data_IF_565513834734
#
_entry.id   IF_565513834734
#
_cell.length_a   1.000
_cell.length_b   1.000
_cell.length_c   1.000
_cell.angle_alpha   90.00
_cell.angle_beta   90.00
_cell.angle_gamma   90.00
#
_symmetry.space_group_name_H-M   'P 1'
#
loop_
_entity.id
_entity.type
_entity.pdbx_description
1 polymer ?
#
# COMPACT_ATOMS: atom_id res chain seq x y z
N UNK A 1 10.68 11.06 -2.20
CA UNK A 1 10.93 11.77 -0.37
C UNK A 1 9.95 12.22 0.21
N UNK A 2 8.80 13.26 -0.28
CA UNK A 2 8.30 13.73 0.67
C UNK A 2 7.60 13.49 1.41
N UNK A 3 6.64 12.67 0.77
CA UNK A 3 6.24 11.25 1.50
C UNK A 3 6.45 10.26 2.64
N UNK A 4 7.89 10.27 2.46
CA UNK A 4 8.57 9.51 3.86
C UNK A 4 9.08 10.47 4.92
N UNK A 5 9.39 11.63 4.05
CA UNK A 5 9.21 12.93 5.62
C UNK A 5 7.87 12.98 5.87
N UNK A 6 6.43 13.45 5.42
CA UNK A 6 5.37 13.05 6.17
C UNK A 6 5.31 11.43 6.93
N UNK A 7 5.68 10.41 6.93
CA UNK A 7 5.50 9.51 7.64
C UNK A 7 6.45 9.45 8.91
N UNK A 8 7.61 9.72 8.60
CA UNK A 8 8.41 10.46 9.47
C UNK A 8 7.90 11.46 10.77
N UNK A 9 7.40 12.37 10.36
CA UNK A 9 6.95 13.87 11.09
C UNK A 9 5.63 13.39 11.49
N UNK A 10 4.84 12.35 11.10
CA UNK A 10 3.65 11.80 11.79
C UNK A 10 3.92 10.74 12.56
N UNK A 11 5.46 10.34 13.00
CA UNK A 11 5.47 9.65 14.17
C UNK A 11 5.62 8.04 13.54
N UNK A 12 6.19 7.70 12.49
CA UNK A 12 6.44 6.35 11.65
C UNK A 12 7.84 6.16 12.02
N UNK A 13 8.16 5.20 12.42
CA UNK A 13 10.00 4.86 12.48
C UNK A 13 10.67 3.91 11.25
N UNK A 14 9.79 2.86 10.80
CA UNK A 14 10.38 2.57 9.36
C UNK A 14 9.28 2.33 8.30
N UNK A 15 10.03 2.01 7.10
CA UNK A 15 8.73 1.74 6.14
C UNK A 15 9.14 -0.11 5.84
N UNK A 16 8.07 -0.61 5.42
CA UNK A 16 8.76 -2.18 4.69
C UNK A 16 8.78 -1.68 2.95
N UNK A 17 9.01 -1.85 2.24
CA UNK A 17 8.93 -1.56 0.77
C UNK A 17 8.90 -2.89 0.08
N UNK A 18 7.59 -3.31 -0.11
CA UNK A 18 7.00 -4.97 -1.04
C UNK A 18 8.22 -4.57 -2.64
N UNK A 19 9.20 -5.99 -2.66
CA UNK A 19 9.86 -5.35 -3.76
C UNK A 19 9.53 -7.04 -5.01
N UNK A 20 9.19 -6.92 -5.60
CA UNK A 20 9.18 -8.48 -6.91
C UNK A 20 10.05 -8.05 -7.82
N UNK A 21 10.96 -9.07 -8.00
CA UNK A 21 11.94 -9.72 -8.44
C UNK A 21 11.94 -9.99 -10.29
N UNK A 22 11.06 -11.42 -9.86
CA UNK A 22 11.07 -12.24 -10.96
C UNK A 22 10.61 -11.82 -12.58
N UNK A 23 9.37 -10.96 -12.39
CA UNK A 23 9.57 -9.88 -13.78
C UNK A 23 10.58 -8.80 -14.43
N UNK A 24 11.55 -8.58 -13.19
CA UNK A 24 12.50 -7.81 -13.47
C UNK A 24 14.05 -8.72 -13.59
N UNK A 25 13.93 -9.68 -14.26
CA UNK A 25 14.97 -10.71 -14.11
C UNK A 25 15.11 -11.41 -15.55
N UNK A 26 16.20 -11.61 -16.16
CA UNK A 26 16.56 -12.21 -17.23
C UNK A 26 16.26 -13.69 -17.36
N UNK A 27 16.25 -14.34 -18.34
CA UNK A 27 16.40 -15.68 -18.17
C UNK A 27 17.50 -16.93 -16.88
N UNK A 28 18.35 -15.68 -17.09
CA UNK A 28 19.72 -16.78 -16.17
C UNK A 28 19.61 -15.89 -14.70
N UNK A 29 18.41 -15.09 -14.10
CA UNK A 29 18.32 -14.66 -13.13
C UNK A 29 18.85 -13.17 -12.56
N UNK A 30 19.68 -12.40 -13.65
CA UNK A 30 19.90 -11.17 -13.49
C UNK A 30 19.42 -10.57 -13.42
N UNK A 31 18.84 -9.53 -12.62
CA UNK A 31 18.17 -8.44 -12.23
C UNK A 31 18.77 -7.24 -12.93
N UNK A 32 17.86 -6.97 -13.86
CA UNK A 32 17.57 -5.69 -14.81
C UNK A 32 18.35 -4.14 -13.85
N UNK A 33 19.39 -3.50 -14.77
CA UNK A 33 19.92 -2.87 -13.95
C UNK A 33 18.91 -1.17 -13.84
N UNK A 34 17.82 -1.21 -14.54
CA UNK A 34 16.93 -0.06 -13.86
C UNK A 34 16.28 -0.16 -13.14
N UNK A 35 15.38 -2.01 -12.68
CA UNK A 35 14.90 -1.59 -11.52
C UNK A 35 15.66 -2.21 -10.35
N UNK A 36 16.73 -2.43 -10.22
CA UNK A 36 17.93 -2.15 -9.23
C UNK A 36 18.46 -1.11 -8.95
N UNK A 37 18.12 -0.34 -9.92
CA UNK A 37 18.31 1.26 -9.74
C UNK A 37 17.22 2.07 -9.00
N UNK A 38 16.16 1.90 -9.43
CA UNK A 38 14.61 2.16 -9.11
C UNK A 38 14.64 1.74 -7.60
N UNK A 39 15.10 0.42 -7.44
CA UNK A 39 14.64 -0.14 -6.21
C UNK A 39 15.71 0.76 -4.93
N UNK A 40 16.77 1.01 -5.53
CA UNK A 40 18.04 1.38 -4.68
C UNK A 40 17.56 2.75 -4.35
N UNK A 41 16.75 3.81 -5.29
CA UNK A 41 16.33 5.02 -5.35
C UNK A 41 15.27 5.57 -4.23
N UNK A 42 14.27 4.04 -3.96
CA UNK A 42 13.11 4.18 -3.11
C UNK A 42 13.70 3.72 -1.41
N UNK A 43 14.79 3.22 -1.40
CA UNK A 43 15.90 2.46 -0.42
C UNK A 43 15.98 4.09 0.23
N UNK A 44 16.99 4.54 -0.65
CA UNK A 44 17.35 6.05 -0.04
C UNK A 44 16.27 7.10 0.18
N UNK A 45 15.09 7.00 -0.15
CA UNK A 45 14.07 8.07 -0.32
C UNK A 45 13.57 7.79 1.51
N UNK A 46 13.47 6.47 1.66
CA UNK A 46 13.50 6.08 3.36
C UNK A 46 14.22 6.53 4.34
N UNK A 47 15.63 5.94 4.17
CA UNK A 47 16.88 6.32 4.71
C UNK A 47 16.89 7.65 4.72
N UNK A 48 17.34 8.35 3.77
CA UNK A 48 17.51 10.03 3.72
C UNK A 48 15.98 10.68 5.01
N UNK A 49 15.37 10.11 4.85
CA UNK A 49 13.95 10.48 6.17
C UNK A 49 14.14 10.51 6.87
N UNK A 50 15.14 9.41 7.22
CA UNK A 50 15.84 9.14 8.87
C UNK A 50 14.65 7.67 9.56
N UNK A 51 14.37 6.90 8.32
CA UNK A 51 13.79 6.16 8.59
C UNK A 51 14.23 4.76 8.54
N UNK A 52 14.06 3.40 9.49
CA UNK A 52 14.46 1.87 9.08
C UNK A 52 13.68 1.70 7.33
N UNK A 53 14.31 1.26 6.74
CA UNK A 53 13.61 0.22 5.78
C UNK A 53 14.08 -1.40 5.66
N UNK A 54 12.95 -1.70 5.48
CA UNK A 54 12.66 -3.18 4.98
C UNK A 54 12.81 -3.44 3.68
N UNK A 55 13.28 -4.51 2.80
CA UNK A 55 13.18 -4.69 1.26
C UNK A 55 12.99 -6.58 1.22
N UNK A 56 12.14 -6.91 0.93
CA UNK A 56 12.07 -8.42 0.57
C UNK A 56 11.89 -8.88 -1.06
N UNK A 57 11.67 -10.46 -1.40
CA UNK A 57 11.12 -10.52 -2.22
C UNK A 57 9.57 -11.09 -2.02
N UNK A 58 9.37 -10.31 -2.48
CA UNK A 58 7.53 -10.31 -2.47
C UNK A 58 6.26 -11.05 -3.61
N UNK A 59 6.05 -10.20 -4.66
CA UNK A 59 5.15 -11.71 -5.50
C UNK A 59 5.73 -12.46 -5.98
N UNK A 60 7.07 -12.40 -5.80
CA UNK A 60 7.42 -13.83 -6.47
C UNK A 60 7.33 -15.43 -5.46
N UNK A 61 6.37 -14.88 -4.73
CA UNK A 61 5.73 -15.67 -3.23
C UNK A 61 4.34 -15.20 -3.36
N UNK A 62 3.59 -16.67 -2.73
CA UNK A 62 1.73 -16.13 -2.53
C UNK A 62 1.48 -16.48 -3.66
N UNK A 63 0.09 -16.89 -3.52
CA UNK A 63 -1.20 -17.70 -4.33
C UNK A 63 -1.21 -17.72 -5.89
N UNK A 64 -0.39 -16.15 -6.50
CA UNK A 64 -0.86 -15.64 -7.99
C UNK A 64 0.34 -16.98 -8.64
N UNK A 65 -0.11 -17.90 -9.67
CA UNK A 65 0.63 -18.89 -10.10
C UNK A 65 1.47 -18.08 -11.52
N UNK A 66 1.19 -16.99 -11.87
CA UNK A 66 2.15 -16.25 -12.64
C UNK A 66 3.23 -15.29 -12.40
N UNK A 67 3.04 -14.90 -11.44
CA UNK A 67 4.28 -14.04 -10.54
C UNK A 67 4.96 -14.96 -9.50
N UNK A 68 4.59 -15.87 -8.89
CA UNK A 68 5.28 -16.30 -7.19
C UNK A 68 5.85 -17.84 -8.23
N UNK A 69 7.26 -17.70 -8.42
CA UNK A 69 8.07 -18.64 -8.97
C UNK A 69 8.96 -19.55 -7.95
N UNK A 70 8.82 -18.89 -6.61
CA UNK A 70 9.53 -19.55 -4.96
C UNK A 70 7.74 -20.37 -4.50
N UNK A 71 8.10 -21.68 -4.32
CA UNK A 71 6.93 -22.48 -3.09
C UNK A 71 8.05 -23.04 -2.70
N UNK A 72 7.25 -23.17 -1.39
CA UNK A 72 7.64 -24.19 -0.18
C UNK A 72 7.17 -25.62 -0.49
N UNK A 73 8.11 -26.20 -1.29
CA UNK A 73 8.50 -28.04 -1.91
C UNK A 73 9.59 -28.40 -1.66
N UNK A 74 9.86 -29.71 -1.24
CA UNK A 74 11.04 -29.80 -1.88
C UNK A 74 11.75 -29.69 -3.20
N UNK A 75 10.63 -30.17 -4.03
CA UNK A 75 11.01 -30.35 -5.36
C UNK A 75 11.17 -28.57 -5.77
N UNK A 76 10.32 -27.74 -5.30
CA UNK A 76 10.72 -25.76 -5.31
C UNK A 76 11.89 -25.73 -4.93
N UNK A 77 12.35 -25.76 -3.90
CA UNK A 77 13.31 -25.62 -3.71
C UNK A 77 15.00 -26.04 -4.34
N UNK A 78 14.55 -27.24 -4.78
CA UNK A 78 15.47 -28.06 -5.31
C UNK A 78 15.49 -27.29 -7.14
N UNK A 79 14.78 -27.15 -7.29
CA UNK A 79 14.81 -26.42 -8.41
C UNK A 79 15.72 -24.69 -8.54
N UNK A 80 14.61 -24.10 -7.62
CA UNK A 80 14.74 -22.42 -7.77
C UNK A 80 15.92 -22.34 -6.73
N UNK A 81 16.51 -22.94 -5.80
CA UNK A 81 17.60 -22.19 -5.05
C UNK A 81 18.51 -21.62 -5.37
N UNK A 82 19.25 -22.31 -6.10
CA UNK A 82 20.29 -21.51 -6.94
C UNK A 82 20.25 -19.80 -7.56
N UNK A 83 18.52 -19.67 -7.81
CA UNK A 83 18.53 -18.86 -8.68
C UNK A 83 17.73 -17.51 -7.62
N UNK A 84 17.14 -18.15 -6.52
CA UNK A 84 17.02 -17.71 -4.99
C UNK A 84 18.41 -17.15 -4.25
N UNK A 85 19.34 -17.63 -4.73
CA UNK A 85 20.68 -17.43 -3.69
C UNK A 85 21.27 -16.55 -4.99
N UNK A 86 21.47 -16.90 -6.29
CA UNK A 86 21.95 -15.60 -7.05
C UNK A 86 21.25 -14.20 -7.45
N UNK A 87 19.83 -14.42 -6.85
CA UNK A 87 19.11 -12.84 -6.74
C UNK A 87 19.33 -12.11 -5.06
N UNK A 88 19.38 -13.12 -4.02
CA UNK A 88 19.60 -12.47 -2.72
C UNK A 88 21.35 -11.94 -2.80
N UNK A 89 22.12 -12.52 -3.34
CA UNK A 89 23.64 -12.27 -3.34
C UNK A 89 23.69 -10.81 -4.35
N UNK A 90 22.94 -10.84 -5.84
CA UNK A 90 22.51 -9.09 -6.13
C UNK A 90 21.81 -8.20 -4.64
N UNK A 91 21.20 -8.44 -4.46
CA UNK A 91 20.27 -7.21 -3.68
C UNK A 91 21.67 -7.07 -2.08
N UNK A 92 22.15 -8.41 -2.24
CA UNK A 92 23.17 -8.09 -0.89
C UNK A 92 24.50 -7.18 -1.05
N UNK A 93 24.92 -7.62 -2.61
CA UNK A 93 26.15 -6.61 -3.26
C UNK A 93 25.79 -5.04 -3.22
N UNK A 94 24.91 -5.05 -4.15
CA UNK A 94 24.23 -3.49 -4.42
C UNK A 94 24.15 -2.55 -2.78
N UNK A 95 23.51 -3.57 -2.03
CA UNK A 95 23.15 -2.34 -0.78
C UNK A 95 24.38 -3.12 0.53
N UNK A 96 25.33 -3.57 0.39
CA UNK A 96 26.35 -4.01 1.03
C UNK A 96 26.98 -2.80 2.12
N UNK A 97 27.33 -1.56 1.47
CA UNK A 97 27.72 -0.47 2.35
C UNK A 97 26.57 0.37 3.02
N UNK A 98 25.54 -0.30 2.86
CA UNK A 98 23.99 0.67 3.68
C UNK A 98 24.44 0.14 5.09
N UNK A 99 24.18 1.67 5.91
CA UNK A 99 23.77 1.00 7.41
C UNK A 99 22.59 -0.11 8.07
N UNK A 100 22.71 -0.01 9.28
CA UNK A 100 21.82 -0.82 10.07
C UNK A 100 20.44 -0.36 9.81
N UNK A 101 19.84 0.92 9.38
CA UNK A 101 18.80 1.11 9.34
C UNK A 101 18.16 0.08 8.36
N UNK A 102 19.13 -0.41 6.99
CA UNK A 102 18.52 -1.28 5.63
C UNK A 102 18.45 -2.68 6.83
N UNK A 103 17.39 -3.34 6.54
CA UNK A 103 16.89 -4.59 6.78
C UNK A 103 16.31 -5.11 5.52
N UNK A 104 17.23 -6.88 5.71
CA UNK A 104 16.84 -7.75 4.37
C UNK A 104 15.58 -8.45 4.99
N UNK A 105 14.40 -9.03 4.11
CA UNK A 105 13.40 -10.01 4.20
C UNK A 105 13.26 -10.86 3.57
N UNK A 106 13.54 -12.54 3.84
CA UNK A 106 13.94 -13.18 3.20
C UNK A 106 13.07 -13.66 1.60
N UNK A 107 11.91 -13.42 2.10
CA UNK A 107 10.45 -13.58 1.26
C UNK A 107 9.27 -13.06 1.55
N UNK A 108 8.23 -13.18 0.93
CA UNK A 108 6.94 -12.51 1.66
C UNK A 108 6.25 -13.57 2.21
N UNK A 109 4.82 -13.91 1.50
CA UNK A 109 4.16 -15.41 1.66
C UNK A 109 4.13 -16.62 1.04
N UNK A 110 5.61 -17.19 1.25
CA UNK A 110 6.08 -18.56 0.24
C UNK A 110 4.40 -19.51 0.37
N UNK A 111 4.04 -20.08 -0.13
CA UNK A 111 2.87 -20.95 -0.03
C UNK A 111 3.70 -22.61 -0.39
N UNK A 112 3.01 -23.52 -0.57
CA UNK A 112 3.03 -24.81 -1.44
C UNK A 112 2.70 -24.88 -2.92
N UNK A 113 3.19 -26.30 -3.14
CA UNK A 113 2.40 -26.32 -4.43
C UNK A 113 1.00 -26.30 -5.00
N UNK A 114 0.49 -26.37 -3.83
CA UNK A 114 -1.15 -26.59 -3.78
C UNK A 114 -1.77 -24.77 -3.49
N UNK A 115 -0.64 -24.24 -3.75
CA UNK A 115 -1.06 -22.55 -3.01
C UNK A 115 -1.78 -21.82 -2.09
N UNK A 116 -1.82 -22.69 -1.14
CA UNK A 116 -2.55 -23.25 0.35
C UNK A 116 -2.15 -22.46 1.02
N UNK A 117 -2.93 -21.69 1.92
CA UNK A 117 -2.37 -21.11 3.00
C UNK A 117 -2.53 -22.18 4.40
N UNK A 118 -1.63 -21.73 5.11
CA UNK A 118 -1.39 -22.51 6.25
C UNK A 118 -2.93 -22.87 7.26
N UNK A 119 -4.00 -22.42 6.50
CA UNK A 119 -5.26 -23.18 6.84
C UNK A 119 -6.11 -23.20 6.15
N UNK A 120 -5.48 -23.46 4.84
CA UNK A 120 -5.99 -24.88 4.14
C UNK A 120 -6.63 -25.92 4.73
N UNK A 121 -6.03 -26.28 5.59
CA UNK A 121 -6.52 -27.86 6.90
C UNK A 121 -8.05 -26.68 6.85
N UNK A 122 -8.32 -25.97 6.61
CA UNK A 122 -9.90 -25.47 6.67
C UNK A 122 -10.68 -26.41 5.33
N UNK A 123 -9.77 -25.95 4.45
CA UNK A 123 -10.81 -26.43 2.86
C UNK A 123 -9.81 -28.00 2.98
N UNK A 124 -11.15 -28.31 2.29
CA UNK A 124 -11.02 -29.85 2.00
C UNK A 124 -9.86 -30.08 1.33
N UNK A 125 -8.82 -30.58 1.67
CA UNK A 125 -7.59 -31.30 1.22
C UNK A 125 -6.34 -31.20 1.90
N UNK A 126 -6.40 -30.84 2.97
CA UNK A 126 -4.98 -30.23 4.24
C UNK A 126 -4.26 -31.93 3.99
N UNK A 127 -3.44 -31.71 3.56
CA UNK A 127 -2.00 -32.61 3.45
C UNK A 127 -1.17 -32.96 4.73
N UNK A 128 -0.77 -33.59 5.77
CA UNK A 128 0.01 -33.05 6.70
C UNK A 128 1.48 -33.42 5.93
N UNK A 129 1.51 -34.17 5.40
CA UNK A 129 3.06 -34.68 4.28
C UNK A 129 3.24 -33.39 3.79
N UNK A 130 2.73 -32.84 2.81
CA UNK A 130 2.60 -31.92 2.19
C UNK A 130 3.39 -30.54 3.11
N UNK A 131 2.70 -30.56 4.34
CA UNK A 131 2.49 -29.28 5.19
C UNK A 131 3.97 -29.49 5.65
N UNK A 132 4.39 -30.73 6.42
CA UNK A 132 5.82 -30.62 6.72
C UNK A 132 6.91 -30.52 5.58
N UNK A 133 6.89 -30.83 4.54
CA UNK A 133 7.75 -30.59 3.61
C UNK A 133 8.04 -29.10 3.07
N UNK A 134 6.62 -28.68 3.04
CA UNK A 134 6.39 -26.94 3.01
C UNK A 134 7.49 -26.36 4.57
N UNK A 135 6.81 -26.82 5.15
CA UNK A 135 7.89 -26.11 6.44
C UNK A 135 9.72 -26.08 6.38
N UNK A 136 9.52 -27.76 5.64
CA UNK A 136 11.48 -27.94 5.87
C UNK A 136 11.83 -27.16 4.55
N UNK A 137 10.75 -27.04 3.32
CA UNK A 137 11.88 -25.89 2.57
C UNK A 137 11.64 -24.23 2.71
N UNK A 138 10.86 -23.86 3.88
CA UNK A 138 11.07 -22.79 4.36
C UNK A 138 12.05 -22.60 5.04
N UNK A 139 12.27 -23.36 5.99
CA UNK A 139 13.49 -23.27 6.67
C UNK A 139 14.82 -23.31 6.15
N UNK A 140 14.88 -24.34 4.73
CA UNK A 140 16.07 -24.67 3.48
C UNK A 140 16.25 -23.24 3.04
N UNK A 141 14.95 -22.21 2.87
CA UNK A 141 15.31 -20.79 2.18
C UNK A 141 15.36 -20.03 2.95
N UNK A 142 15.03 -20.33 4.06
CA UNK A 142 15.91 -19.10 5.40
C UNK A 142 16.95 -19.13 5.56
N UNK A 143 17.49 -20.75 5.21
CA UNK A 143 19.12 -20.96 5.47
C UNK A 143 20.12 -20.30 4.48
N UNK A 144 19.27 -20.63 3.48
CA UNK A 144 20.21 -20.30 1.79
C UNK A 144 20.53 -18.90 1.88
N UNK A 145 19.20 -17.72 2.51
CA UNK A 145 19.25 -16.86 2.57
C UNK A 145 20.19 -15.93 3.39
N UNK A 146 20.36 -16.42 4.35
CA UNK A 146 21.13 -15.83 5.84
C UNK A 146 22.68 -16.27 5.55
N UNK A 147 22.93 -17.59 4.46
CA UNK A 147 24.33 -17.90 4.34
C UNK A 147 24.55 -16.86 3.08
N UNK A 148 23.84 -16.83 2.30
CA UNK A 148 24.43 -15.97 0.95
C UNK A 148 24.44 -14.25 1.40
N UNK A 149 23.70 -13.70 2.04
CA UNK A 149 23.88 -12.41 2.54
C UNK A 149 25.04 -12.32 3.57
N UNK A 150 25.23 -12.60 4.59
CA UNK A 150 26.32 -13.23 5.17
C UNK A 150 27.67 -12.82 4.45
N UNK A 151 27.94 -13.50 3.22
CA UNK A 151 28.99 -14.45 2.50
C UNK A 151 29.60 -13.19 1.80
N UNK A 152 28.57 -12.25 1.63
CA UNK A 152 28.71 -10.41 1.17
C UNK A 152 29.32 -10.03 1.67
N UNK A 153 30.08 -9.90 2.84
CA UNK A 153 30.50 -9.34 3.94
C UNK A 153 30.37 -8.02 4.25
N UNK A 154 31.61 -7.13 4.59
CA UNK A 154 31.09 -5.70 4.64
C UNK A 154 29.88 -5.83 5.89
N UNK A 155 28.85 -4.50 5.89
CA UNK A 155 27.77 -4.29 6.87
C UNK A 155 27.13 -5.53 6.87
N UNK A 156 27.08 -6.08 5.51
CA UNK A 156 26.13 -7.50 5.47
C UNK A 156 26.12 -8.99 6.73
N UNK A 157 27.68 -8.59 6.91
CA UNK A 157 28.37 -9.48 7.62
C UNK A 157 27.32 -9.53 9.43
N UNK A 158 26.73 -8.17 9.71
CA UNK A 158 25.74 -7.71 10.88
C UNK A 158 24.54 -7.14 10.47
N UNK A 159 24.18 -7.49 9.31
CA UNK A 159 22.40 -6.49 9.22
C UNK A 159 21.72 -7.56 9.67
N UNK A 160 20.82 -7.30 10.16
CA UNK A 160 19.75 -7.35 10.66
C UNK A 160 18.96 -7.75 9.35
N UNK A 161 18.93 -9.17 9.80
CA UNK A 161 18.07 -10.11 8.60
C UNK A 161 16.70 -10.72 9.02
N UNK A 162 15.53 -11.20 8.48
CA UNK A 162 14.27 -11.45 8.62
C UNK A 162 14.06 -12.47 7.61
N UNK A 163 13.33 -13.35 8.63
CA UNK A 163 12.60 -14.79 8.04
C UNK A 163 10.79 -14.91 8.62
N UNK A 164 10.49 -15.17 7.68
CA UNK A 164 9.25 -15.44 7.41
C UNK A 164 8.73 -17.00 7.66
N UNK A 165 7.71 -17.37 8.48
CA UNK A 165 6.87 -18.53 8.92
C UNK A 165 6.10 -18.82 7.14
N UNK A 166 5.84 -20.19 7.15
CA UNK A 166 5.12 -20.22 6.01
C UNK A 166 4.02 -19.99 5.54
N UNK A 167 3.75 -18.47 5.06
CA UNK A 167 2.49 -18.08 3.95
C UNK A 167 2.64 -16.96 5.37
N UNK A 168 3.38 -16.44 5.73
CA UNK A 168 3.70 -15.64 7.00
C UNK A 168 2.47 -15.62 8.42
N UNK A 169 2.24 -17.27 8.27
CA UNK A 169 1.37 -17.63 9.41
C UNK A 169 1.48 -17.15 10.55
N UNK A 170 0.79 -16.93 11.66
CA UNK A 170 0.96 -16.32 12.91
C UNK A 170 0.06 -17.15 13.78
N UNK A 171 -0.44 -18.44 13.69
CA UNK A 171 -0.85 -19.19 14.91
C UNK A 171 -2.54 -18.94 15.45
N UNK A 172 -2.81 -18.12 15.18
CA UNK A 172 -3.52 -17.34 16.12
C UNK A 172 -5.09 -17.96 15.87
N UNK A 173 -5.10 -19.02 15.69
CA UNK A 173 -6.39 -19.98 15.39
C UNK A 173 -6.67 -20.92 16.51
N UNK A 174 -7.84 -20.48 17.50
CA UNK A 174 -7.82 -21.25 18.44
C UNK A 174 -8.86 -22.28 18.55
N UNK A 175 -9.39 -22.53 16.93
CA UNK A 175 -10.55 -23.14 16.17
C UNK A 175 -9.65 -23.95 14.97
N UNK A 176 -8.53 -24.07 14.83
CA UNK A 176 -8.02 -24.74 13.85
C UNK A 176 -6.64 -25.14 14.49
N UNK A 177 -5.97 -26.34 14.80
CA UNK A 177 -4.94 -26.42 15.63
C UNK A 177 -3.32 -26.40 14.56
N UNK A 178 -4.15 -26.56 13.59
CA UNK A 178 -2.92 -26.56 12.13
C UNK A 178 -2.21 -24.82 12.57
N UNK A 179 -3.16 -23.74 12.42
CA UNK A 179 -2.82 -22.90 12.28
C UNK A 179 -1.20 -22.42 13.28
N UNK A 180 -1.31 -23.32 14.33
CA UNK A 180 -0.10 -23.74 14.97
C UNK A 180 1.10 -23.82 14.23
N UNK A 181 1.01 -24.60 13.46
CA UNK A 181 2.15 -25.49 12.77
C UNK A 181 3.02 -25.02 12.00
N UNK A 182 2.75 -23.41 11.44
CA UNK A 182 3.76 -23.07 10.77
C UNK A 182 5.17 -22.30 12.14
N UNK A 183 4.51 -21.73 13.02
CA UNK A 183 5.11 -21.37 14.37
C UNK A 183 5.88 -22.58 14.74
N UNK A 184 5.56 -23.44 15.18
CA UNK A 184 5.98 -24.84 15.60
C UNK A 184 7.34 -24.89 15.05
N UNK A 185 7.00 -25.21 13.78
CA UNK A 185 8.12 -25.55 12.71
C UNK A 185 8.98 -24.61 12.05
N UNK A 186 8.85 -23.18 12.53
CA UNK A 186 9.88 -22.48 12.18
C UNK A 186 11.05 -22.86 12.68
N UNK A 187 11.87 -22.80 12.17
CA UNK A 187 12.96 -22.49 12.77
C UNK A 187 14.10 -21.19 12.98
N UNK A 188 14.99 -21.17 13.88
CA UNK A 188 16.25 -19.95 13.82
C UNK A 188 17.35 -20.62 12.56
N UNK A 189 17.04 -19.88 11.92
CA UNK A 189 18.45 -20.15 10.79
C UNK A 189 19.99 -20.28 11.72
N UNK A 190 20.70 -21.41 11.43
CA UNK A 190 22.19 -21.01 11.84
C UNK A 190 22.64 -19.75 11.14
N UNK A 191 23.17 -18.80 12.08
CA UNK A 191 23.75 -17.44 12.07
C UNK A 191 25.14 -17.58 12.29
N UNK A 192 26.17 -17.15 12.11
CA UNK A 192 27.55 -16.81 12.56
C UNK A 192 27.43 -15.73 13.86
N UNK A 193 26.45 -14.67 13.43
CA UNK A 193 25.97 -13.86 14.33
C UNK A 193 25.11 -13.83 15.33
N UNK A 194 24.98 -13.68 16.48
CA UNK A 194 24.09 -13.80 17.72
C UNK A 194 22.91 -11.90 17.25
N UNK A 195 22.26 -12.51 17.81
CA UNK A 195 20.94 -11.68 17.56
C UNK A 195 20.84 -10.70 16.45
N UNK A 196 21.01 -10.93 15.06
CA UNK A 196 20.81 -10.17 14.16
C UNK A 196 19.73 -11.27 13.20
N UNK A 197 18.86 -12.27 13.58
CA UNK A 197 18.09 -12.88 13.00
C UNK A 197 16.70 -12.62 13.67
N UNK A 198 15.57 -11.82 13.03
CA UNK A 198 14.05 -11.73 13.26
C UNK A 198 13.38 -12.37 12.81
N UNK A 199 12.44 -12.86 13.68
CA UNK A 199 11.13 -13.75 12.89
C UNK A 199 9.99 -12.71 12.29
N UNK A 200 9.15 -12.79 11.22
CA UNK A 200 7.99 -12.46 10.24
C UNK A 200 6.96 -13.03 10.39
N UNK A 201 5.87 -12.47 11.01
CA UNK A 201 4.06 -13.22 10.68
C UNK A 201 3.21 -11.83 10.03
N UNK A 202 2.29 -11.82 9.44
CA UNK A 202 1.12 -11.48 8.75
C UNK A 202 -0.05 -11.58 9.92
N UNK A 203 -0.91 -10.88 9.92
CA UNK A 203 -2.05 -10.55 11.04
C UNK A 203 -3.44 -9.81 11.01
N UNK A 204 -4.15 -10.32 10.02
CA UNK A 204 -5.49 -9.47 9.23
C UNK A 204 -6.63 -10.35 10.19
N UNK A 205 -7.23 -10.10 11.20
CA UNK A 205 -7.98 -10.73 12.56
C UNK A 205 -9.72 -9.54 11.55
N UNK A 206 -10.57 -10.69 12.37
CA UNK A 206 -11.77 -9.92 11.35
C UNK A 206 -12.19 -9.10 13.00
N UNK A 207 -13.04 -8.30 12.82
CA UNK A 207 -12.78 -6.38 13.79
C UNK A 207 -14.41 -6.24 14.13
N UNK A 208 -15.14 -7.11 13.56
CA UNK A 208 -16.60 -6.72 14.06
C UNK A 208 -17.01 -6.86 15.22
N UNK A 209 -16.19 -8.04 16.15
CA UNK A 209 -16.68 -8.19 17.26
C UNK A 209 -15.19 -7.84 18.31
N UNK A 210 -14.90 -6.74 18.86
CA UNK A 210 -13.49 -5.68 19.03
C UNK A 210 -12.79 -6.68 20.55
N UNK A 211 -13.67 -7.37 21.08
CA UNK A 211 -13.49 -8.73 22.16
C UNK A 211 -13.54 -9.85 21.81
N UNK A 212 -13.76 -10.49 20.92
CA UNK A 212 -13.27 -11.70 20.27
C UNK A 212 -12.11 -11.10 19.43
N UNK A 213 -11.60 -10.45 18.85
CA UNK A 213 -10.54 -10.13 18.29
C UNK A 213 -9.20 -9.72 19.54
N UNK A 214 -9.79 -8.92 20.75
CA UNK A 214 -8.66 -9.06 21.50
C UNK A 214 -8.21 -10.57 22.00
N UNK A 215 -8.87 -11.01 22.45
CA UNK A 215 -8.85 -12.59 22.94
C UNK A 215 -8.54 -13.36 21.54
N UNK A 216 -8.04 -13.41 20.44
CA UNK A 216 -7.56 -14.03 19.12
C UNK A 216 -6.20 -13.49 19.50
N UNK A 217 -6.15 -12.07 18.77
CA UNK A 217 -4.44 -11.41 19.21
C UNK A 217 -4.38 -11.71 20.28
N UNK A 218 -4.23 -11.66 21.26
CA UNK A 218 -3.95 -12.07 22.21
C UNK A 218 -3.22 -13.09 22.15
N UNK A 219 -3.99 -14.51 22.05
CA UNK A 219 -3.37 -16.01 21.94
C UNK A 219 -2.44 -15.58 21.00
N UNK A 220 -2.62 -15.46 19.67
CA UNK A 220 -1.23 -14.88 18.83
C UNK A 220 -0.30 -14.40 19.15
N UNK A 221 -0.22 -13.34 20.07
CA UNK A 221 0.68 -12.63 20.57
C UNK A 221 1.31 -13.53 21.29
N UNK A 222 0.72 -14.07 22.23
CA UNK A 222 1.19 -15.58 23.08
C UNK A 222 2.09 -16.76 22.53
N UNK A 223 1.35 -17.35 21.52
CA UNK A 223 1.75 -18.17 20.49
C UNK A 223 3.28 -17.72 20.14
N UNK A 224 2.89 -16.41 19.60
CA UNK A 224 4.56 -15.95 18.93
C UNK A 224 5.94 -15.80 19.71
N UNK A 225 5.28 -15.73 21.46
CA UNK A 225 6.28 -16.07 22.59
C UNK A 225 6.83 -17.28 22.51
N UNK A 226 6.13 -17.73 22.39
CA UNK A 226 6.43 -19.36 22.53
C UNK A 226 6.88 -20.51 21.81
N UNK A 227 6.46 -19.79 20.59
CA UNK A 227 7.31 -20.91 19.43
C UNK A 227 8.45 -20.07 18.70
N UNK A 228 8.31 -18.45 18.55
CA UNK A 228 10.01 -17.78 17.98
C UNK A 228 10.30 -17.10 19.28
N UNK A 229 10.08 -16.11 19.38
CA UNK A 229 10.81 -15.33 20.73
C UNK A 229 11.57 -16.49 21.39
N UNK A 230 11.08 -17.67 21.96
CA UNK A 230 11.79 -18.53 22.77
C UNK A 230 13.13 -18.93 22.13
N UNK A 231 13.51 -19.10 20.82
CA UNK A 231 14.19 -19.11 20.15
C UNK A 231 15.08 -17.99 19.82
N UNK A 232 15.12 -17.16 20.35
CA UNK A 232 16.14 -16.39 20.44
C UNK A 232 16.41 -15.05 19.44
N UNK A 233 14.74 -14.87 18.89
CA UNK A 233 14.81 -14.22 17.99
C UNK A 233 13.55 -13.28 18.19
N UNK A 234 13.75 -12.01 18.38
CA UNK A 234 12.34 -10.56 18.06
C UNK A 234 11.70 -11.24 16.88
N UNK A 235 10.25 -10.77 16.94
CA UNK A 235 9.32 -11.22 15.88
C UNK A 235 8.67 -9.48 15.54
N UNK A 236 8.43 -9.84 14.21
CA UNK A 236 7.66 -8.42 13.44
C UNK A 236 6.18 -8.48 13.27
N UNK A 237 5.47 -8.45 13.43
CA UNK A 237 4.50 -8.42 12.42
C UNK A 237 4.37 -7.79 11.28
N UNK A 238 4.73 -7.96 9.92
CA UNK A 238 5.51 -7.07 8.91
C UNK A 238 4.31 -6.64 8.03
N UNK A 239 2.88 -6.83 8.03
CA UNK A 239 1.75 -6.55 7.15
C UNK A 239 0.54 -6.80 8.53
N UNK A 240 -0.08 -5.98 8.79
CA UNK A 240 -1.37 -5.66 9.54
C UNK A 240 -2.82 -5.12 8.93
N UNK A 241 -3.64 -5.49 8.96
CA UNK A 241 -5.17 -5.24 9.14
C UNK A 241 -6.06 -5.51 9.54
N UNK A 242 -7.13 -5.92 8.75
CA UNK A 242 -8.16 -6.70 9.25
C UNK A 242 -9.22 -7.20 7.52
N UNK A 243 -9.57 -8.42 7.82
CA UNK A 243 -10.33 -8.55 6.88
C UNK A 243 -11.87 -8.76 6.88
N UNK A 244 -12.33 -8.07 8.31
CA UNK A 244 -13.65 -7.35 7.90
C UNK A 244 -13.94 -6.88 6.79
N UNK A 245 -15.48 -7.48 5.99
CA UNK A 245 -15.39 -6.33 4.57
C UNK A 245 -15.65 -4.65 4.86
N UNK A 246 -16.33 -4.69 6.11
CA UNK A 246 -16.88 -3.22 6.01
C UNK A 246 -16.78 -2.95 7.48
N UNK A 247 -15.52 -2.63 8.20
CA UNK A 247 -15.39 -1.98 9.28
C UNK A 247 -15.59 -0.39 9.92
N UNK A 248 -16.05 -0.34 10.54
CA UNK A 248 -16.38 0.77 11.19
C UNK A 248 -15.18 1.70 11.45
N UNK A 249 -14.64 3.01 11.24
CA UNK A 249 -13.42 3.48 11.06
C UNK A 249 -13.44 3.25 12.29
N UNK A 250 -14.59 3.69 13.87
CA UNK A 250 -14.51 3.66 14.70
C UNK A 250 -13.48 2.33 15.31
N UNK A 251 -14.05 1.04 14.83
CA UNK A 251 -14.06 -0.46 15.09
C UNK A 251 -12.15 -0.11 14.96
N UNK A 252 -11.72 0.32 13.97
CA UNK A 252 -10.57 0.13 12.86
C UNK A 252 -9.41 0.89 14.06
N UNK A 253 -9.67 1.98 14.00
CA UNK A 253 -9.08 3.49 15.09
C UNK A 253 -8.54 2.22 16.35
N UNK A 254 -9.84 1.71 17.04
CA UNK A 254 -9.69 1.23 18.43
C UNK A 254 -8.80 0.26 18.33
N UNK A 255 -9.19 -0.96 17.17
CA UNK A 255 -8.43 -1.98 17.07
C UNK A 255 -6.70 -1.65 16.89
N UNK A 256 -6.72 -0.68 15.79
CA UNK A 256 -5.09 -0.04 15.29
C UNK A 256 -4.21 0.33 16.78
N UNK A 257 -5.20 1.29 17.44
CA UNK A 257 -4.23 1.83 18.63
C UNK A 257 -4.01 0.82 19.85
N UNK A 258 -4.75 -0.42 19.77
CA UNK A 258 -5.08 -1.39 21.18
C UNK A 258 -3.79 -2.01 20.46
N UNK A 259 -4.01 -2.77 19.01
CA UNK A 259 -3.03 -3.63 18.35
C UNK A 259 -1.29 -3.33 18.62
N UNK A 260 -1.10 -2.16 18.37
CA UNK A 260 0.40 -1.39 18.57
C UNK A 260 0.64 -1.15 19.72
N UNK A 261 -0.58 -1.04 20.59
CA UNK A 261 0.12 -0.68 21.82
C UNK A 261 0.58 -1.70 22.64
N UNK A 262 -0.13 -2.85 22.52
CA UNK A 262 -0.16 -4.40 23.16
C UNK A 262 1.22 -4.59 22.27
N UNK A 263 1.09 -5.33 20.79
CA UNK A 263 2.65 -5.62 20.65
C UNK A 263 3.67 -4.52 20.70
N UNK A 264 4.28 -3.12 21.19
CA UNK A 264 4.80 -2.51 21.90
C UNK A 264 5.31 -3.41 22.93
N UNK A 265 4.48 -3.22 24.18
CA UNK A 265 4.79 -4.06 25.44
C UNK A 265 5.01 -5.02 25.52
N UNK A 266 5.02 -5.61 24.18
CA UNK A 266 6.17 -7.05 24.27
C UNK A 266 7.00 -7.15 23.17
N UNK A 267 7.26 -5.81 22.82
CA UNK A 267 8.91 -5.96 22.05
C UNK A 267 8.34 -6.28 20.67
N UNK A 268 7.34 -6.48 20.10
CA UNK A 268 7.02 -6.76 19.13
C UNK A 268 6.68 -5.23 18.11
N UNK A 269 7.33 -5.12 16.79
CA UNK A 269 7.39 -4.36 15.95
C UNK A 269 6.26 -4.44 14.97
N UNK A 270 5.59 -3.46 14.31
CA UNK A 270 4.48 -3.45 13.62
C UNK A 270 4.43 -2.82 12.74
N UNK A 271 3.86 -3.31 11.03
CA UNK A 271 3.92 -2.97 9.73
C UNK A 271 2.26 -2.45 9.61
N UNK A 272 1.80 -1.15 9.43
CA UNK A 272 0.38 -1.26 8.95
C UNK A 272 0.11 -1.54 7.25
N UNK A 273 -0.40 -2.18 6.86
CA UNK A 273 -0.63 -2.73 5.49
C UNK A 273 -1.63 -1.67 4.63
N UNK A 274 -1.10 -0.95 3.78
CA UNK A 274 -1.65 0.29 2.82
C UNK A 274 -2.61 0.85 3.54
N UNK A 275 -3.23 1.75 2.95
CA UNK A 275 -4.34 2.80 3.23
C UNK A 275 -4.60 3.59 4.43
N UNK A 276 -3.22 4.18 4.31
CA UNK A 276 -2.98 5.37 4.61
C UNK A 276 -2.73 6.75 4.08
N UNK A 277 -1.72 6.37 3.03
CA UNK A 277 -1.99 7.45 2.01
C UNK A 277 -1.79 6.63 0.36
N UNK A 278 -3.00 6.61 -0.51
CA UNK A 278 -2.41 5.41 -1.38
C UNK A 278 -3.08 6.17 -2.99
N UNK A 279 -3.54 5.74 -3.87
CA UNK A 279 -4.24 6.35 -5.26
C UNK A 279 -3.58 7.60 -5.63
N UNK A 280 -4.59 8.59 -5.79
CA UNK A 280 -4.24 9.71 -6.07
C UNK A 280 -3.23 10.92 -5.08
N UNK A 281 -3.60 10.62 -3.44
CA UNK A 281 -2.82 10.84 -2.43
C UNK A 281 -1.45 10.76 -2.42
N UNK A 282 -0.63 9.82 -3.65
CA UNK A 282 0.61 9.13 -2.88
C UNK A 282 1.75 10.27 -3.81
N UNK A 283 0.80 11.17 -4.69
CA UNK A 283 1.73 12.43 -5.11
C UNK A 283 1.57 13.54 -4.25
N UNK A 284 0.87 13.85 -3.09
CA UNK A 284 -0.03 14.69 -2.57
C UNK A 284 0.71 14.08 -0.96
N UNK A 285 2.06 14.69 -0.38
CA UNK A 285 2.07 14.26 0.87
C UNK A 285 1.18 14.34 1.91
N UNK A 286 0.14 13.72 1.89
CA UNK A 286 -1.26 13.46 2.79
C UNK A 286 -1.62 11.90 3.44
N UNK A 287 -2.16 12.13 4.33
CA UNK A 287 -3.04 10.85 4.64
C UNK A 287 -4.45 10.81 3.60
N UNK A 288 -5.00 9.90 3.62
CA UNK A 288 -6.08 9.56 2.76
C UNK A 288 -6.88 8.52 4.36
N UNK A 289 -6.55 8.42 5.53
CA UNK A 289 -6.92 7.60 6.18
C UNK A 289 -6.44 7.93 7.49
N UNK A 290 -6.50 9.59 8.03
CA UNK A 290 -5.82 10.58 9.01
C UNK A 290 -6.37 9.96 10.44
N UNK A 291 -7.59 9.84 11.37
CA UNK A 291 -8.12 9.20 11.93
C UNK A 291 -6.92 7.79 12.47
N UNK A 292 -6.63 6.98 11.37
CA UNK A 292 -6.71 6.06 11.60
C UNK A 292 -5.02 5.74 11.73
N UNK A 293 -4.14 6.85 10.90
CA UNK A 293 -2.58 6.99 11.24
C UNK A 293 -2.82 7.55 12.30
N UNK A 294 -3.64 8.35 12.88
CA UNK A 294 -3.55 9.17 14.48
C UNK A 294 -3.43 8.04 15.37
N UNK A 295 -4.58 7.04 14.66
CA UNK A 295 -4.84 5.79 16.20
C UNK A 295 -3.24 4.84 15.91
N UNK A 296 -2.78 4.47 14.87
CA UNK A 296 -1.58 3.53 15.05
C UNK A 296 -0.83 4.26 15.45
N UNK A 297 -0.25 5.91 15.44
CA UNK A 297 0.98 6.22 16.29
C UNK A 297 0.52 6.70 17.74
N UNK A 298 -0.43 7.04 17.76
CA UNK A 298 -1.01 7.11 19.73
C UNK A 298 -0.66 6.02 20.09
N UNK A 299 -0.90 4.75 19.53
CA UNK A 299 -0.68 3.48 19.88
C UNK A 299 0.65 3.29 20.55
N UNK A 300 1.39 3.26 19.45
CA UNK A 300 2.64 2.97 19.87
C UNK A 300 3.74 4.43 20.98
N UNK A 301 3.55 5.85 20.55
CA UNK A 301 3.55 6.41 21.31
C UNK A 301 3.06 7.39 22.86
N UNK A 302 1.68 6.32 22.66
CA UNK A 302 1.06 7.29 23.81
C UNK A 302 0.16 7.90 23.33
N UNK A 303 -1.10 8.82 24.26
CA UNK A 303 -1.71 10.27 23.92
C UNK A 303 -1.62 11.11 23.95
N UNK A 304 -0.36 11.33 24.68
CA UNK A 304 0.21 12.38 25.15
C UNK A 304 1.34 12.94 23.68
N UNK A 305 1.17 12.11 22.99
CA UNK A 305 2.44 12.32 21.59
C UNK A 305 0.90 13.27 20.53
N UNK A 306 1.49 14.23 19.81
CA UNK A 306 0.85 15.03 18.90
C UNK A 306 1.69 14.91 17.68
N UNK A 307 0.67 14.05 16.47
CA UNK A 307 1.33 13.63 15.14
C UNK A 307 1.31 14.51 14.50
N UNK A 308 2.35 15.19 13.47
CA UNK A 308 2.06 15.84 12.19
C UNK A 308 1.17 15.20 11.35
N UNK A 309 -0.22 15.19 10.82
CA UNK A 309 -1.01 14.72 9.78
C UNK A 309 -1.85 15.68 8.81
N UNK A 310 -1.07 15.80 7.75
CA UNK A 310 -1.36 16.65 7.01
C UNK A 310 -2.50 15.74 6.14
N UNK A 311 -3.29 16.67 5.84
CA UNK A 311 -5.15 16.41 5.05
C UNK A 311 -4.81 16.75 3.74
N UNK A 312 -5.93 16.54 3.08
CA UNK A 312 -5.87 17.11 1.06
C UNK A 312 -6.11 18.26 1.42
N UNK A 313 -6.78 18.63 2.19
CA UNK A 313 -7.78 19.87 2.86
C UNK A 313 -6.72 21.05 3.00
N UNK A 314 -5.42 20.52 3.45
CA UNK A 314 -4.12 21.51 3.60
C UNK A 314 -3.43 22.33 2.54
N UNK A 315 -3.79 21.77 1.28
CA UNK A 315 -3.14 21.66 0.06
C UNK A 315 -4.02 22.08 -1.08
N UNK A 316 -3.78 23.90 -1.58
CA UNK A 316 -4.30 24.13 -2.33
C UNK A 316 -4.21 23.65 -3.84
N UNK A 317 -5.18 22.43 -4.51
CA UNK A 317 -4.98 21.83 -5.79
C UNK A 317 -5.32 22.45 -6.96
N UNK A 318 -4.53 22.46 -7.58
CA UNK A 318 -4.39 22.05 -9.07
C UNK A 318 -4.94 21.30 -10.02
N UNK A 319 -5.64 21.15 -10.89
CA UNK A 319 -5.99 19.84 -11.43
C UNK A 319 -5.00 20.15 -13.49
N UNK A 320 -3.83 19.12 -13.63
CA UNK A 320 -3.57 19.53 -14.70
C UNK A 320 -4.33 18.74 -15.86
N UNK A 321 -4.87 18.76 -16.66
CA UNK A 321 -5.86 18.09 -17.50
C UNK A 321 -5.08 17.96 -18.62
N UNK A 322 -4.99 16.76 -19.11
CA UNK A 322 -4.44 16.49 -21.04
C UNK A 322 -5.85 15.60 -21.29
N UNK A 323 -6.30 16.61 -22.57
CA UNK A 323 -7.30 16.07 -23.47
C UNK A 323 -6.61 14.83 -24.56
N UNK A 324 -6.81 14.36 -25.15
CA UNK A 324 -6.40 12.95 -26.32
C UNK A 324 -7.04 13.24 -27.28
N UNK A 325 -8.28 12.96 -27.56
CA UNK A 325 -9.38 12.74 -28.67
C UNK A 325 -10.32 14.50 -28.31
N UNK A 326 -11.18 13.89 -29.23
CA UNK A 326 -12.77 15.10 -29.87
C UNK A 326 -13.30 14.43 -28.89
N UNK A 327 -14.21 15.07 -28.41
CA UNK A 327 -15.21 14.99 -27.32
C UNK A 327 -14.25 14.45 -26.17
N UNK A 328 -13.14 14.49 -25.63
CA UNK A 328 -12.81 14.37 -24.49
C UNK A 328 -13.31 15.04 -23.38
N UNK A 329 -13.50 14.29 -22.21
CA UNK A 329 -14.47 15.31 -21.23
C UNK A 329 -13.81 15.01 -19.63
N UNK A 330 -13.72 15.78 -18.87
CA UNK A 330 -13.24 16.20 -17.58
C UNK A 330 -14.92 16.24 -16.48
N UNK A 331 -14.93 15.10 -15.90
CA UNK A 331 -15.70 15.36 -14.90
C UNK A 331 -15.58 16.56 -13.91
N UNK A 332 -15.99 17.87 -13.68
CA UNK A 332 -16.78 18.57 -12.71
C UNK A 332 -17.16 18.86 -11.62
N UNK A 333 -17.81 17.62 -11.39
CA UNK A 333 -18.67 17.43 -10.46
C UNK A 333 -19.27 15.53 -10.00
N UNK A 334 -19.24 15.26 -9.12
CA UNK A 334 -19.45 13.69 -9.11
C UNK A 334 -20.68 12.95 -10.11
N UNK A 335 -20.68 12.08 -10.45
CA UNK A 335 -21.47 11.07 -11.07
C UNK A 335 -22.90 11.22 -10.71
N UNK A 336 -23.55 11.47 -9.79
CA UNK A 336 -24.71 11.85 -8.95
C UNK A 336 -25.06 12.96 -8.03
N UNK A 337 -24.46 13.92 -8.86
CA UNK A 337 -24.72 14.63 -7.33
C UNK A 337 -26.26 15.88 -8.00
N UNK A 338 -26.75 15.64 -6.90
CA UNK A 338 -27.86 16.74 -6.99
C UNK A 338 -27.73 18.02 -7.19
N UNK A 339 -27.75 18.16 -8.55
CA UNK A 339 -27.76 19.73 -8.83
C UNK A 339 -28.60 20.56 -8.54
N UNK A 340 -30.14 20.05 -8.41
CA UNK A 340 -31.36 20.80 -7.76
C UNK A 340 -31.12 22.08 -6.39
N UNK A 341 -30.11 21.82 -6.15
CA UNK A 341 -29.58 22.80 -4.70
C UNK A 341 -28.15 23.98 -5.14
N UNK A 342 -28.67 24.00 -6.06
CA UNK A 342 -26.91 24.90 -6.90
C UNK A 342 -27.82 25.37 -7.81
N UNK A 343 -27.21 26.59 -8.16
CA UNK A 343 -27.48 27.78 -8.93
C UNK A 343 -26.44 27.80 -9.96
N UNK A 344 -25.00 27.40 -9.50
CA UNK A 344 -23.94 27.68 -10.72
C UNK A 344 -22.83 26.78 -10.12
N UNK A 345 -21.17 26.43 -11.61
CA UNK A 345 -20.30 26.06 -10.91
C UNK A 345 -19.67 27.01 -11.11
N UNK A 346 -18.59 27.72 -11.12
CA UNK A 346 -17.30 28.09 -10.95
C UNK A 346 -16.14 27.63 -10.85
N UNK A 347 -15.13 27.72 -11.92
CA UNK A 347 -13.74 27.15 -11.78
C UNK A 347 -12.58 28.21 -12.69
N UNK A 348 -11.17 28.24 -12.09
CA UNK A 348 -10.38 29.10 -12.95
C UNK A 348 -9.47 28.29 -13.65
N UNK A 349 -9.43 28.80 -14.83
CA UNK A 349 -8.25 27.95 -16.08
C UNK A 349 -6.49 28.25 -15.92
N UNK A 350 -5.66 27.64 -15.98
CA UNK A 350 -3.90 28.38 -15.86
C UNK A 350 -3.82 29.84 -16.70
N UNK A 351 -4.61 29.66 -17.97
CA UNK A 351 -4.81 30.58 -19.23
C UNK A 351 -5.94 30.41 -19.88
N UNK A 352 -6.82 31.38 -20.47
CA UNK A 352 -7.77 31.41 -21.62
C UNK A 352 -7.69 30.39 -22.46
N UNK A 353 -8.26 29.66 -22.53
CA UNK A 353 -8.56 28.48 -23.86
C UNK A 353 -8.76 29.48 -25.09
N UNK A 354 -7.93 28.42 -26.51
CA UNK A 354 -8.81 29.06 -27.55
C UNK A 354 -10.33 29.14 -27.84
N UNK A 355 -10.58 30.39 -28.81
CA UNK A 355 -11.77 30.16 -29.05
C UNK A 355 -12.53 28.96 -29.39
N UNK A 356 -13.82 28.63 -28.54
CA UNK A 356 -14.20 27.77 -29.22
C UNK A 356 -13.39 25.73 -28.63
N UNK A 357 -12.39 26.05 -28.32
CA UNK A 357 -11.99 24.59 -27.85
C UNK A 357 -12.32 24.23 -26.54
N UNK A 358 -13.02 24.54 -25.42
CA UNK A 358 -13.27 24.18 -23.94
C UNK A 358 -15.03 24.39 -24.61
N UNK A 359 -16.06 23.47 -24.16
CA UNK A 359 -17.24 23.85 -23.01
C UNK A 359 -17.71 23.17 -21.91
N UNK A 360 -18.56 23.86 -21.27
CA UNK A 360 -18.94 23.36 -19.88
C UNK A 360 -20.27 22.50 -20.68
N UNK A 361 -20.36 21.18 -20.33
CA UNK A 361 -21.75 19.97 -20.85
C UNK A 361 -22.02 19.91 -19.61
N UNK A 362 -23.90 19.72 -19.53
CA UNK A 362 -24.34 19.08 -18.28
C UNK A 362 -25.23 17.73 -18.91
N UNK A 363 -25.25 17.05 -18.43
CA UNK A 363 -25.72 16.12 -18.29
C UNK A 363 -27.17 16.33 -17.81
N UNK A 364 -28.32 15.08 -17.80
CA UNK A 364 -29.55 15.30 -17.08
C UNK A 364 -30.46 14.22 -17.93
N UNK A 365 -31.73 14.12 -17.63
CA UNK A 365 -33.10 13.22 -18.02
C UNK A 365 -34.20 14.04 -19.00
N UNK A 366 -32.93 15.27 -19.45
CA UNK A 366 -33.60 15.72 -20.59
C UNK A 366 -33.07 14.92 -22.04
N UNK A 367 -34.43 14.29 -22.71
CA UNK A 367 -34.59 13.48 -24.25
C UNK A 367 -33.85 14.48 -25.12
N UNK A 368 -32.35 14.44 -25.76
CA UNK A 368 -32.26 15.21 -26.75
C UNK A 368 -31.67 16.64 -26.71
N UNK A 369 -31.19 17.20 -25.31
CA UNK A 369 -30.72 18.75 -25.52
C UNK A 369 -30.24 18.62 -24.37
N UNK A 370 -28.50 17.90 -24.37
CA UNK A 370 -27.79 18.90 -23.25
C UNK A 370 -27.36 20.19 -22.94
N UNK A 371 -27.52 20.56 -22.06
CA UNK A 371 -26.93 21.94 -21.92
C UNK A 371 -25.68 22.18 -22.24
N UNK A 372 -24.86 23.11 -23.46
CA UNK A 372 -23.35 23.10 -23.70
C UNK A 372 -23.41 24.46 -23.73
N UNK A 373 -21.93 25.27 -22.95
CA UNK A 373 -22.06 26.49 -22.93
C UNK A 373 -20.60 26.34 -23.68
N UNK A 374 -19.85 27.37 -24.27
CA UNK A 374 -18.83 27.45 -24.60
C UNK A 374 -17.91 28.20 -23.29
N UNK A 375 -16.53 27.73 -23.06
CA UNK A 375 -15.98 28.73 -22.22
C UNK A 375 -15.50 29.87 -23.35
N UNK A 376 -15.30 31.07 -22.67
CA UNK A 376 -14.32 32.22 -23.26
C UNK A 376 -13.18 32.39 -23.35
N UNK A 377 -12.95 32.55 -24.31
CA UNK A 377 -11.62 32.80 -24.98
C UNK A 377 -10.69 34.14 -24.15
N UNK A 378 -11.26 34.92 -23.52
CA UNK A 378 -11.00 35.64 -22.90
C UNK A 378 -10.82 36.11 -21.53
N UNK A 379 -11.15 34.77 -21.15
CA UNK A 379 -11.45 34.63 -19.16
C UNK A 379 -10.42 33.33 -18.64
N UNK A 380 -9.72 33.56 -17.74
CA UNK A 380 -9.23 32.24 -16.91
C UNK A 380 -10.78 31.81 -15.95
N UNK A 381 -11.39 32.85 -15.50
CA UNK A 381 -12.27 32.44 -14.18
C UNK A 381 -13.89 32.24 -15.25
N UNK A 382 -14.35 30.81 -15.17
CA UNK A 382 -15.55 30.60 -15.79
C UNK A 382 -16.44 30.38 -14.65
N UNK A 383 -17.70 30.88 -15.11
CA UNK A 383 -18.94 30.94 -14.06
C UNK A 383 -19.80 30.33 -14.93
N UNK A 384 -20.88 29.08 -14.80
CA UNK A 384 -22.33 28.82 -15.44
C UNK A 384 -22.96 28.42 -14.57
N UNK A 385 -24.26 29.21 -15.21
CA UNK A 385 -25.24 29.26 -14.31
C UNK A 385 -26.24 27.84 -15.15
N UNK A 386 -26.82 27.47 -13.83
CA UNK A 386 -27.27 25.67 -13.45
C UNK A 386 -28.79 25.96 -13.54
N UNK A 387 -29.15 27.42 -12.87
CA UNK A 387 -30.51 27.42 -13.15
C UNK A 387 -31.86 27.26 -14.19
N UNK A 388 -31.29 26.86 -15.28
CA UNK A 388 -31.95 26.96 -16.30
C UNK A 388 -32.29 24.86 -16.38
N UNK A 389 -31.20 24.71 -15.33
CA UNK A 389 -31.34 22.96 -15.55
C UNK A 389 -32.51 22.69 -14.64
N UNK A 390 -33.42 21.38 -15.20
CA UNK A 390 -34.27 21.00 -14.86
C UNK A 390 -33.58 20.24 -13.75
N UNK A 391 -34.80 19.91 -12.48
CA UNK A 391 -34.25 19.11 -11.27
C UNK A 391 -33.54 17.37 -11.05
N UNK A 392 -33.72 17.23 -12.37
CA UNK A 392 -32.59 16.13 -12.64
C UNK A 392 -31.40 15.64 -13.65
N UNK A 393 -30.42 17.26 -13.59
CA UNK A 393 -29.39 17.61 -14.00
C UNK A 393 -28.36 16.50 -12.89
N UNK A 394 -27.52 15.75 -13.05
CA UNK A 394 -26.67 14.95 -12.07
C UNK A 394 -25.23 14.61 -12.73
N UNK A 395 -24.80 15.28 -13.08
CA UNK A 395 -22.94 15.71 -13.77
C UNK A 395 -22.68 16.87 -14.27
N UNK A 396 -21.58 17.55 -14.34
CA UNK A 396 -21.28 18.89 -15.14
C UNK A 396 -19.80 18.22 -15.84
N UNK A 397 -19.65 18.68 -16.67
CA UNK A 397 -17.91 18.07 -17.37
C UNK A 397 -17.61 19.21 -18.18
N UNK A 398 -16.17 19.26 -18.34
CA UNK A 398 -15.61 20.11 -19.39
C UNK A 398 -14.94 19.44 -20.30
N UNK A 399 -15.91 19.63 -21.96
CA UNK A 399 -15.43 19.15 -22.63
C UNK A 399 -14.74 19.70 -23.85
N UNK A 400 -13.54 18.98 -24.43
CA UNK A 400 -13.06 19.68 -25.16
C UNK A 400 -13.19 19.25 -26.60
N UNK A 401 -12.76 20.09 -27.76
CA UNK A 401 -13.66 20.63 -28.83
C UNK A 401 -12.74 20.30 -29.69
N UNK A 402 -11.29 19.68 -30.09
CA UNK A 402 -10.61 18.97 -30.94
C UNK A 402 -9.55 17.50 -30.75
N UNK A 403 -9.20 17.49 -31.84
CA UNK A 403 -8.46 16.20 -31.84
C UNK A 403 -7.05 15.93 -31.67
N UNK A 404 -6.49 17.25 -31.09
CA UNK A 404 -5.01 17.79 -31.08
C UNK A 404 -4.65 17.38 -29.60
N UNK A 405 -3.81 16.83 -28.76
CA UNK A 405 -3.34 16.64 -27.61
C UNK A 405 -3.49 18.23 -27.08
N UNK A 406 -3.81 18.45 -26.16
CA UNK A 406 -4.08 19.29 -25.14
C UNK A 406 -4.24 19.32 -23.76
N UNK A 407 -3.46 20.04 -22.80
CA UNK A 407 -3.42 20.20 -21.72
C UNK A 407 -3.82 22.06 -21.74
N UNK A 408 -4.13 21.44 -20.18
CA UNK A 408 -4.81 22.72 -19.55
C UNK A 408 -4.79 22.64 -17.90
N UNK A 409 -4.58 23.70 -17.06
CA UNK A 409 -4.43 23.64 -15.96
C UNK A 409 -5.83 24.15 -15.47
N UNK A 410 -6.31 23.26 -14.46
CA UNK A 410 -8.25 23.54 -13.80
C UNK A 410 -7.97 23.92 -12.47
N UNK A 411 -8.51 24.81 -11.69
CA UNK A 411 -8.01 25.66 -10.80
C UNK A 411 -9.69 25.51 -10.07
N UNK A 412 -9.24 25.34 -8.79
CA UNK A 412 -10.31 26.12 -7.81
C UNK A 412 -12.23 25.61 -7.86
N UNK A 413 -12.61 24.53 -8.46
CA UNK A 413 -13.66 23.86 -9.09
C UNK A 413 -15.17 23.92 -7.79
N UNK A 414 -15.96 24.99 -8.21
CA UNK A 414 -16.84 24.82 -6.68
C UNK A 414 -18.00 25.17 -7.42
N UNK A 415 -19.25 24.13 -6.87
CA UNK A 415 -20.62 24.55 -7.18
C UNK A 415 -20.49 25.94 -6.12
N UNK A 416 -21.45 26.61 -6.61
CA UNK A 416 -22.62 27.65 -6.67
C UNK A 416 -23.77 27.35 -5.92
N UNK A 417 -24.16 27.51 -4.80
CA UNK A 417 -25.72 26.81 -3.72
C UNK A 417 -26.43 28.26 -4.41
N UNK A 418 -27.78 27.96 -3.79
CA UNK A 418 -28.59 28.51 -3.98
C UNK A 418 -28.70 30.00 -3.26
N UNK A 419 -27.74 29.94 -2.06
CA UNK A 419 -27.60 30.82 -0.95
C UNK A 419 -26.10 32.12 -1.01
N UNK A 420 -25.66 31.28 -2.32
CA UNK A 420 -24.21 32.11 -2.45
C UNK A 420 -23.37 31.13 -1.98
N UNK A 421 -22.98 30.41 -1.24
CA UNK A 421 -21.91 29.51 -0.56
C UNK A 421 -21.64 28.60 -1.41
N UNK A 422 -19.83 28.63 -1.78
CA UNK A 422 -19.36 27.65 -2.55
C UNK A 422 -18.60 26.63 -1.57
N UNK A 423 -19.19 25.47 -2.74
CA UNK A 423 -19.08 23.79 -2.20
C UNK A 423 -17.80 23.48 -3.62
N UNK A 424 -16.99 23.08 -2.75
CA UNK A 424 -15.63 22.68 -3.83
C UNK A 424 -16.06 21.22 -4.26
N UNK A 425 -15.35 21.03 -5.10
CA UNK A 425 -15.28 19.84 -6.43
C UNK A 425 -14.47 19.28 -6.18
N UNK A 426 -13.60 18.38 -6.27
CA UNK A 426 -12.95 17.17 -7.14
C UNK A 426 -12.99 17.28 -8.69
N UNK A 427 -12.67 17.40 -9.30
CA UNK A 427 -12.23 17.54 -10.82
C UNK A 427 -12.26 15.73 -10.98
N UNK A 428 -12.52 14.88 -11.94
CA UNK A 428 -11.90 13.49 -12.19
C UNK A 428 -12.17 12.90 -13.55
N UNK A 429 -10.95 12.74 -14.25
CA UNK A 429 -11.12 11.91 -15.53
C UNK A 429 -12.40 11.02 -16.07
N UNK A 430 -13.16 11.73 -17.07
CA UNK A 430 -14.17 11.29 -17.89
C UNK A 430 -13.64 9.90 -18.50
N UNK A 431 -13.82 10.49 -19.68
CA UNK A 431 -13.49 10.14 -20.99
C UNK A 431 -12.56 10.93 -21.94
N UNK A 432 -11.42 9.95 -22.65
CA UNK A 432 -10.44 10.89 -22.95
C UNK A 432 -9.39 11.36 -22.52
N UNK A 433 -9.34 12.09 -21.51
CA UNK A 433 -8.25 12.97 -20.77
C UNK A 433 -7.93 12.21 -19.42
N UNK A 434 -7.04 12.77 -19.26
CA UNK A 434 -5.44 12.13 -18.03
C UNK A 434 -5.89 13.49 -17.22
N UNK A 435 -5.82 13.25 -15.74
CA UNK A 435 -5.85 14.01 -14.56
C UNK A 435 -4.61 13.82 -13.72
N UNK A 436 -4.40 14.94 -13.69
CA UNK A 436 -3.02 15.11 -12.63
C UNK A 436 -3.07 16.30 -11.36
N UNK A 437 -3.09 15.64 -10.13
CA UNK A 437 -2.88 16.58 -9.26
C UNK A 437 -1.48 17.36 -9.12
N UNK A 438 -1.63 18.73 -9.28
CA UNK A 438 -0.46 19.58 -8.81
C UNK A 438 -0.52 20.68 -7.54
N UNK A 439 0.33 20.73 -6.76
CA UNK A 439 0.32 21.78 -5.35
C UNK A 439 0.81 23.23 -6.13
#
# INVERSE_FOLDING_TARGET
>A
PELMTMMRDAGFGAIRVPVSWGVHMDADGKVYEEWMNRVQEVVDYVLDAGLYCIINIHHDTGADEELAWLVASAEGYAKERQRYEYLWKQIAERFRDYDQRLLFESYNEMLDEARSWCFSSFAVGYDPVMAEEAYQAINNYAQSFVDVVRATGDNNAVRNLIVNTYGACNGSGNWNPHLQDPLKNMKMPVDKVKDHILFQVHSYPMIDDLTAMEREVTQMLDDLETYLVSQGGPVIVGEWGTFSENPTLENYCRYAKWFVSECKRRGIGTFHWMNLSDGMFRSIPCFSSPELAEAIVKGYHGDGFTPVIPVIEDYNLDYQVTYRDLWSELNLTESSTDLSQYKGITFELDQPPSAGLLGVKIYGESEGKEPHQKVSDSSTTVMFDTSQLGAKANRITLQYMSSTLFTITVKSVCLIRKDDTLEPCTPSAFWGCEVHLIV
#
